data_IF_672377419445
#
_entry.id   IF_672377419445
#
_cell.length_a   1.000
_cell.length_b   1.000
_cell.length_c   1.000
_cell.angle_alpha   90.00
_cell.angle_beta   90.00
_cell.angle_gamma   90.00
#
_symmetry.space_group_name_H-M   'P 1'
#
loop_
_entity.id
_entity.type
_entity.pdbx_description
1 polymer ?
#
# COMPACT_ATOMS: atom_id res chain seq x y z
N UNK A 1 29.30 7.95 -17.49
CA UNK A 1 29.19 7.59 -17.24
C UNK A 1 28.92 8.50 -16.32
N UNK A 2 28.83 8.72 -15.90
CA UNK A 2 28.22 9.11 -15.31
C UNK A 2 26.98 9.53 -14.89
N UNK A 3 26.04 9.30 -16.08
CA UNK A 3 24.81 9.74 -15.64
C UNK A 3 24.47 9.98 -14.49
N UNK A 4 24.48 8.64 -14.09
CA UNK A 4 23.54 7.87 -13.01
C UNK A 4 24.29 9.12 -11.70
N UNK A 5 25.19 9.18 -11.54
CA UNK A 5 25.61 10.37 -10.24
C UNK A 5 25.16 11.71 -10.56
N UNK A 6 24.40 11.93 -11.88
CA UNK A 6 24.07 13.57 -11.94
C UNK A 6 22.51 13.18 -11.25
N UNK A 7 21.70 12.23 -11.75
CA UNK A 7 20.09 11.88 -11.10
C UNK A 7 20.56 12.21 -10.07
N UNK A 8 21.26 11.36 -8.97
CA UNK A 8 21.37 11.55 -7.51
C UNK A 8 21.77 12.67 -7.00
N UNK A 9 22.49 13.54 -8.01
CA UNK A 9 22.87 14.50 -7.55
C UNK A 9 20.97 15.40 -7.50
N UNK A 10 20.35 15.35 -7.85
CA UNK A 10 19.23 16.11 -7.66
C UNK A 10 18.11 15.31 -6.78
N UNK A 11 18.85 15.94 -5.66
CA UNK A 11 17.67 15.94 -4.48
C UNK A 11 16.88 15.89 -4.50
N UNK A 12 15.79 15.63 -3.83
CA UNK A 12 14.53 16.13 -4.11
C UNK A 12 14.25 16.91 -2.49
N UNK A 13 13.56 17.90 -2.50
CA UNK A 13 13.65 18.95 -1.66
C UNK A 13 12.82 18.01 -0.24
N UNK A 14 12.90 18.60 1.03
CA UNK A 14 12.89 17.62 2.34
C UNK A 14 11.07 17.18 2.02
N UNK A 15 10.50 18.24 1.90
CA UNK A 15 9.01 17.57 1.85
C UNK A 15 8.74 16.55 0.75
N UNK A 16 9.24 16.82 -0.41
CA UNK A 16 8.66 15.51 -1.76
C UNK A 16 9.39 14.57 -1.06
N UNK A 17 10.49 14.36 0.04
CA UNK A 17 11.18 13.08 0.45
C UNK A 17 10.21 12.56 1.02
N UNK A 18 9.73 13.36 2.17
CA UNK A 18 8.90 12.79 3.16
C UNK A 18 7.79 12.43 2.50
N UNK A 19 7.09 12.94 1.40
CA UNK A 19 5.83 12.41 0.94
C UNK A 19 5.83 11.52 0.59
N UNK A 20 7.09 11.07 -0.69
CA UNK A 20 7.54 10.18 -1.17
C UNK A 20 7.26 8.62 0.37
N UNK A 21 7.70 9.28 1.25
CA UNK A 21 8.44 7.97 1.98
C UNK A 21 6.90 7.39 2.95
N UNK A 22 6.22 8.58 2.73
CA UNK A 22 4.69 7.77 3.22
C UNK A 22 3.92 7.68 2.56
N UNK A 23 3.97 7.92 0.94
CA UNK A 23 3.11 7.06 0.43
C UNK A 23 3.58 5.88 -0.08
N UNK A 24 5.10 5.75 -0.22
CA UNK A 24 5.25 4.12 -0.05
C UNK A 24 5.34 3.76 1.46
N UNK A 25 5.47 3.95 2.46
CA UNK A 25 5.23 3.32 3.68
C UNK A 25 3.28 2.88 3.35
N UNK A 26 2.65 3.65 3.21
CA UNK A 26 1.06 3.24 3.30
C UNK A 26 1.09 2.06 1.95
N UNK A 27 1.75 2.33 0.59
CA UNK A 27 1.54 1.47 -0.05
C UNK A 27 1.89 0.03 0.41
N UNK A 28 3.07 0.04 1.33
CA UNK A 28 3.66 -1.60 2.02
C UNK A 28 2.65 -1.67 2.85
N UNK A 29 1.61 -0.86 3.44
CA UNK A 29 0.81 -1.22 4.43
C UNK A 29 -0.63 -2.02 3.79
N UNK A 30 -0.53 -0.89 2.67
CA UNK A 30 -1.77 -1.90 2.39
C UNK A 30 -1.69 -3.10 1.12
N UNK A 31 -0.22 -3.47 0.88
CA UNK A 31 0.07 -4.62 0.81
C UNK A 31 0.25 -5.58 1.65
N UNK A 32 0.31 -5.28 2.79
CA UNK A 32 -0.32 -6.36 3.66
C UNK A 32 -1.38 -6.57 4.39
N UNK A 33 -2.39 -5.38 4.22
CA UNK A 33 -3.87 -5.85 4.24
C UNK A 33 -4.01 -6.95 3.22
N UNK A 34 -3.73 -6.44 2.21
CA UNK A 34 -4.24 -7.23 1.08
C UNK A 34 -4.26 -8.89 1.59
N UNK A 35 -2.33 -9.29 1.29
CA UNK A 35 -2.04 -10.18 1.89
C UNK A 35 -2.96 -11.24 2.59
N UNK A 36 -2.89 -10.56 4.06
CA UNK A 36 -3.43 -11.01 4.72
C UNK A 36 -5.38 -11.05 4.76
N UNK A 37 -6.35 -10.38 3.92
CA UNK A 37 -7.33 -10.85 3.11
C UNK A 37 -7.15 -11.90 2.58
N UNK A 38 -6.20 -12.44 1.72
CA UNK A 38 -5.59 -12.85 0.58
C UNK A 38 -5.96 -14.37 1.38
N UNK A 39 -4.63 -14.52 2.33
CA UNK A 39 -4.91 -15.70 3.65
C UNK A 39 -6.31 -16.26 3.95
N UNK A 40 -6.90 -15.01 4.60
CA UNK A 40 -8.51 -15.87 5.23
C UNK A 40 -8.99 -15.65 4.34
N UNK A 41 -9.52 -15.19 3.12
CA UNK A 41 -10.57 -15.71 1.94
C UNK A 41 -9.93 -17.12 1.39
N UNK A 42 -8.15 -17.47 1.54
CA UNK A 42 -8.46 -18.12 0.46
C UNK A 42 -8.42 -19.92 1.57
N UNK A 43 -8.55 -19.42 3.05
CA UNK A 43 -8.75 -20.58 4.15
C UNK A 43 -10.18 -21.02 3.95
N UNK A 44 -10.83 -19.98 4.11
CA UNK A 44 -12.35 -19.83 3.31
C UNK A 44 -12.95 -20.53 2.57
N UNK A 45 -12.41 -20.69 1.43
CA UNK A 45 -12.70 -21.05 -0.01
C UNK A 45 -11.35 -22.37 -0.25
N UNK A 46 -11.03 -23.08 0.66
CA UNK A 46 -10.27 -23.81 0.92
C UNK A 46 -9.32 -23.86 -0.62
N UNK A 47 -8.94 -23.07 -1.36
CA UNK A 47 -7.59 -22.92 -1.92
C UNK A 47 -7.66 -21.42 -1.78
N UNK A 48 -5.89 -21.25 -2.85
CA UNK A 48 -4.99 -19.94 -2.94
C UNK A 48 -6.14 -19.25 -4.05
N UNK A 49 -6.81 -18.05 -3.60
CA UNK A 49 -7.53 -17.44 -4.39
C UNK A 49 -6.65 -16.35 -5.78
N UNK A 50 -4.94 -16.44 -4.92
CA UNK A 50 -4.71 -15.51 -5.85
C UNK A 50 -4.61 -13.89 -5.44
N UNK A 51 -3.39 -13.36 -5.84
CA UNK A 51 -3.48 -11.94 -4.82
C UNK A 51 -4.43 -10.93 -5.73
N UNK A 52 -4.57 -11.26 -7.32
CA UNK A 52 -4.81 -10.27 -7.87
C UNK A 52 -6.79 -10.38 -7.48
N UNK A 53 -7.49 -11.40 -7.44
CA UNK A 53 -8.54 -11.82 -6.77
C UNK A 53 -8.64 -11.08 -5.07
N UNK A 54 -7.78 -11.20 -4.44
CA UNK A 54 -7.43 -10.60 -3.08
C UNK A 54 -7.29 -8.99 -3.21
N UNK A 55 -6.67 -8.38 -4.00
CA UNK A 55 -6.64 -7.19 -4.30
C UNK A 55 -7.98 -6.53 -4.71
N UNK A 56 -8.67 -6.85 -5.62
CA UNK A 56 -9.79 -6.45 -5.99
C UNK A 56 -10.92 -6.62 -5.36
N UNK A 57 -10.52 -7.50 -4.18
CA UNK A 57 -11.97 -7.76 -3.68
C UNK A 57 -11.57 -7.00 -2.34
N UNK A 58 -10.48 -6.62 -1.82
CA UNK A 58 -9.93 -5.91 -0.29
C UNK A 58 -10.28 -4.49 -1.07
N UNK A 59 -9.98 -4.09 -2.13
CA UNK A 59 -9.80 -2.86 -2.49
C UNK A 59 -11.31 -2.23 -2.76
N UNK A 60 -12.37 -3.02 -3.08
CA UNK A 60 -13.80 -2.99 -3.48
C UNK A 60 -14.25 -2.57 -1.91
N UNK A 61 -14.42 -3.74 -1.07
CA UNK A 61 -14.75 -4.01 0.30
C UNK A 61 -14.47 -3.10 1.75
N UNK A 62 -13.11 -2.91 1.36
CA UNK A 62 -11.87 -2.60 2.85
C UNK A 62 -11.33 -1.32 2.75
N UNK A 63 -11.40 -1.09 1.28
CA UNK A 63 -10.11 0.08 1.11
C UNK A 63 -10.31 1.61 1.97
N UNK A 64 -11.66 1.85 1.61
CA UNK A 64 -11.68 2.79 1.68
C UNK A 64 -11.90 3.09 3.04
N UNK A 65 -12.66 2.19 3.91
CA UNK A 65 -13.07 1.60 5.87
C UNK A 65 -11.01 1.96 6.49
N UNK A 66 -10.42 1.38 5.38
CA UNK A 66 -8.75 0.71 6.13
C UNK A 66 -8.15 2.06 6.69
N UNK A 67 -8.69 3.28 4.63
CA UNK A 67 -7.70 4.36 4.78
C UNK A 67 -8.21 5.09 5.99
N UNK A 68 -9.70 5.20 5.92
CA UNK A 68 -10.24 6.35 7.15
C UNK A 68 -9.97 6.23 8.54
N UNK A 69 -9.69 4.37 9.04
CA UNK A 69 -8.85 4.13 9.90
C UNK A 69 -7.25 4.78 10.14
N UNK A 70 -6.49 4.49 9.03
CA UNK A 70 -5.24 5.40 8.99
C UNK A 70 -5.03 6.49 9.27
N UNK A 71 -6.07 7.51 8.73
CA UNK A 71 -5.87 8.71 8.66
C UNK A 71 -6.24 9.21 10.18
N UNK A 72 -6.16 8.48 11.29
CA UNK A 72 -6.50 9.01 12.53
C UNK A 72 -7.83 8.21 12.78
N UNK A 73 -8.32 7.48 12.52
CA UNK A 73 -9.58 6.80 12.55
C UNK A 73 -10.68 7.85 12.88
N UNK A 74 -10.85 8.84 12.65
CA UNK A 74 -11.59 10.34 13.08
C UNK A 74 -12.22 10.07 12.00
N UNK A 75 -13.45 10.17 11.82
CA UNK A 75 -14.66 10.21 11.05
C UNK A 75 -14.59 12.01 11.37
N UNK A 76 -14.38 12.71 10.27
CA UNK A 76 -14.38 13.79 10.73
C UNK A 76 -15.35 14.55 10.93
#
# INVERSE_FOLDING_TARGET
>A
MTSMSEESSETPPAADLAARSSLYAEFLAEREEILRHKWIESEKAGCDIGFERALLDWTRHHRARWRQLRRGGKPA
#
